data_IF_940098332300
#
_entry.id   IF_940098332300
#
_cell.length_a   1.000
_cell.length_b   1.000
_cell.length_c   1.000
_cell.angle_alpha   90.00
_cell.angle_beta   90.00
_cell.angle_gamma   90.00
#
_symmetry.space_group_name_H-M   'P 1'
#
loop_
_entity.id
_entity.type
_entity.pdbx_description
1 polymer ?
#
# COMPACT_ATOMS: atom_id res chain seq x y z
N UNK A 1 39.89 1.39 35.90
CA UNK A 1 39.45 2.01 34.83
C UNK A 1 38.26 1.52 34.90
N UNK A 2 37.18 1.83 34.82
CA UNK A 2 35.50 1.67 34.75
C UNK A 2 35.28 1.18 33.09
N UNK A 3 34.91 0.60 33.10
CA UNK A 3 34.73 -0.19 31.83
C UNK A 3 33.06 0.01 31.43
N UNK A 4 32.82 0.96 30.94
CA UNK A 4 30.94 1.24 30.82
C UNK A 4 30.84 0.65 29.39
N UNK A 5 29.87 -0.41 30.20
CA UNK A 5 29.33 -1.43 29.03
C UNK A 5 28.96 -0.39 27.96
N UNK A 6 29.15 -0.92 26.33
CA UNK A 6 28.48 0.00 25.65
C UNK A 6 26.57 -0.13 25.30
N UNK A 7 26.58 1.04 25.21
CA UNK A 7 24.94 1.32 25.16
C UNK A 7 24.51 0.50 24.25
N UNK A 8 23.05 0.20 24.32
CA UNK A 8 22.39 -0.54 23.94
C UNK A 8 21.57 0.00 22.69
N UNK A 9 22.00 -0.15 21.19
CA UNK A 9 21.74 0.71 20.25
C UNK A 9 20.17 1.24 20.25
N UNK A 10 19.67 2.52 19.93
CA UNK A 10 18.42 2.96 19.63
C UNK A 10 17.52 2.02 18.61
N UNK A 11 16.53 1.96 18.66
CA UNK A 11 15.26 1.22 17.50
C UNK A 11 15.60 1.97 15.93
N UNK A 12 15.97 3.20 15.92
CA UNK A 12 16.33 3.85 14.84
C UNK A 12 17.94 2.98 14.37
N UNK A 13 18.92 3.20 15.28
CA UNK A 13 20.55 3.23 14.85
C UNK A 13 20.08 1.35 14.57
N UNK A 14 18.98 0.52 15.46
CA UNK A 14 19.22 -0.95 14.85
C UNK A 14 18.18 -1.14 13.32
N UNK A 15 17.39 -0.14 12.99
CA UNK A 15 16.93 -0.02 12.00
C UNK A 15 17.53 0.39 10.55
N UNK A 16 18.41 1.37 10.92
CA UNK A 16 19.42 2.23 10.23
C UNK A 16 20.23 1.31 9.32
N UNK A 17 20.35 0.25 10.65
CA UNK A 17 21.47 -0.54 10.00
C UNK A 17 21.06 -1.98 8.71
N UNK A 18 20.11 -1.87 8.74
CA UNK A 18 19.53 -2.92 7.90
C UNK A 18 18.30 -2.57 6.72
N UNK A 19 17.65 -1.29 6.89
CA UNK A 19 17.28 -0.67 5.80
C UNK A 19 17.50 -0.61 4.44
N UNK A 20 17.07 -0.48 3.42
CA UNK A 20 17.48 0.05 2.31
C UNK A 20 17.75 1.20 1.96
N UNK A 21 17.35 2.37 2.72
CA UNK A 21 17.99 3.71 2.57
C UNK A 21 16.84 4.35 1.79
N UNK A 22 16.33 3.68 0.21
CA UNK A 22 15.14 4.03 -0.56
C UNK A 22 14.15 4.97 0.26
N UNK A 23 13.88 5.31 1.05
CA UNK A 23 12.93 6.42 2.13
C UNK A 23 13.70 7.17 3.02
N UNK A 24 13.30 8.45 2.87
CA UNK A 24 13.42 9.16 3.96
C UNK A 24 12.44 9.44 4.88
N UNK A 25 13.67 8.94 6.50
CA UNK A 25 12.42 8.88 7.42
C UNK A 25 13.04 9.94 8.37
N UNK A 26 12.18 10.15 8.77
CA UNK A 26 11.62 11.20 10.14
C UNK A 26 12.33 11.03 11.48
N UNK A 27 13.07 11.47 12.37
CA UNK A 27 13.56 11.18 13.67
C UNK A 27 12.49 10.92 14.33
N UNK A 28 11.44 10.01 14.50
CA UNK A 28 10.28 9.94 15.00
C UNK A 28 9.98 8.31 15.11
N UNK A 29 10.47 7.73 16.41
CA UNK A 29 9.78 5.93 16.60
C UNK A 29 8.63 6.18 16.46
N UNK A 30 7.56 5.75 15.70
CA UNK A 30 6.18 5.11 16.02
C UNK A 30 6.46 3.71 16.65
N UNK A 31 5.54 3.80 18.04
CA UNK A 31 5.31 2.42 18.47
C UNK A 31 4.36 2.05 18.72
N UNK A 32 3.15 2.58 19.10
CA UNK A 32 1.50 2.61 19.01
C UNK A 32 0.56 3.35 18.77
N UNK A 33 -0.15 3.22 17.94
CA UNK A 33 -1.29 3.79 17.63
C UNK A 33 -3.15 3.30 17.69
N UNK A 34 -3.88 4.18 18.25
CA UNK A 34 -5.39 3.94 18.53
C UNK A 34 -5.99 5.08 17.83
N UNK A 35 -7.22 4.98 17.46
CA UNK A 35 -7.86 5.83 16.37
C UNK A 35 -7.28 6.71 15.05
N UNK A 36 -7.62 8.21 15.87
CA UNK A 36 -6.28 9.20 15.15
C UNK A 36 -4.86 9.43 15.55
N UNK A 37 -4.75 8.74 17.15
CA UNK A 37 -3.26 8.83 17.28
C UNK A 37 -2.76 8.12 17.01
N UNK A 38 -0.90 8.83 17.49
CA UNK A 38 0.13 8.00 17.42
C UNK A 38 1.29 8.02 18.81
N UNK A 39 2.03 7.44 19.34
CA UNK A 39 2.81 7.60 20.17
C UNK A 39 4.02 6.92 19.60
N UNK A 40 4.75 7.90 20.20
CA UNK A 40 6.12 7.53 19.90
C UNK A 40 7.08 6.72 21.35
N UNK A 41 8.19 5.98 21.14
CA UNK A 41 8.95 5.54 21.87
C UNK A 41 9.35 5.86 23.13
N UNK A 42 8.99 7.12 23.22
CA UNK A 42 9.06 8.40 24.56
C UNK A 42 8.09 8.83 25.12
N UNK A 43 6.52 7.67 24.46
CA UNK A 43 4.94 8.41 24.82
C UNK A 43 4.40 9.37 24.27
N UNK A 44 5.63 10.39 23.90
CA UNK A 44 4.76 11.46 23.55
C UNK A 44 3.76 11.37 22.16
N UNK A 45 2.49 12.08 21.91
CA UNK A 45 1.12 12.08 21.07
C UNK A 45 1.37 12.72 19.95
N UNK A 46 0.96 12.06 18.82
CA UNK A 46 1.07 12.74 17.27
C UNK A 46 -0.54 12.75 17.20
N UNK A 47 -1.27 13.70 16.39
CA UNK A 47 -2.70 13.45 15.75
C UNK A 47 -2.17 12.71 14.11
N UNK A 48 -1.87 12.04 13.71
CA UNK A 48 -2.29 11.09 12.42
C UNK A 48 -3.22 11.91 11.66
N UNK A 49 -2.68 12.83 10.49
CA UNK A 49 -3.50 13.43 9.69
C UNK A 49 -3.16 13.11 8.08
N UNK A 50 -2.09 11.76 8.35
CA UNK A 50 -1.64 10.87 6.95
C UNK A 50 -2.96 10.16 7.00
N UNK A 51 -2.90 9.07 7.88
CA UNK A 51 -3.79 8.11 7.99
C UNK A 51 -3.27 6.89 7.12
N UNK A 52 -1.84 6.91 7.85
CA UNK A 52 -0.71 5.95 6.99
C UNK A 52 -1.24 5.73 5.33
N UNK A 53 -0.95 7.15 4.73
CA UNK A 53 -1.48 7.42 3.23
C UNK A 53 -2.65 6.24 2.93
N UNK A 54 -3.76 6.71 3.55
CA UNK A 54 -5.08 6.14 3.13
C UNK A 54 -5.16 4.88 4.01
N UNK A 55 -4.45 4.15 4.29
CA UNK A 55 -4.10 2.39 4.78
C UNK A 55 -5.40 2.75 6.17
N UNK A 56 -4.94 3.73 6.94
CA UNK A 56 -5.55 3.71 8.77
C UNK A 56 -7.22 4.43 8.29
N UNK A 57 -7.95 4.03 7.21
CA UNK A 57 -9.00 5.14 6.68
C UNK A 57 -9.96 4.95 8.26
N UNK A 58 -9.89 3.84 8.48
CA UNK A 58 -11.19 3.90 10.38
C UNK A 58 -10.39 3.84 11.30
N UNK A 59 -8.66 4.64 10.87
CA UNK A 59 -8.04 4.44 12.20
C UNK A 59 -6.90 3.53 12.92
N UNK A 60 -6.32 3.74 14.06
CA UNK A 60 -5.12 2.67 14.15
C UNK A 60 -5.75 1.76 15.31
N UNK A 61 -5.38 0.40 14.95
CA UNK A 61 -5.79 -0.56 16.05
C UNK A 61 -8.15 -0.52 16.24
N UNK A 62 -8.80 -0.11 15.02
CA UNK A 62 -10.14 -0.39 15.62
C UNK A 62 -10.56 -1.47 15.99
N UNK A 63 -11.11 -1.34 17.15
CA UNK A 63 -11.76 -2.69 17.71
C UNK A 63 -12.28 -3.40 17.12
N UNK A 64 -13.34 -3.36 16.10
CA UNK A 64 -14.12 -4.48 15.40
C UNK A 64 -12.54 -5.21 14.48
N UNK A 65 -12.15 -4.61 13.76
CA UNK A 65 -11.19 -4.78 12.99
C UNK A 65 -10.36 -5.85 13.62
N UNK A 66 -9.77 -5.33 14.92
CA UNK A 66 -8.82 -6.13 15.74
C UNK A 66 -9.11 -7.14 16.04
N UNK A 67 -10.73 -7.20 16.38
CA UNK A 67 -11.06 -8.77 17.07
C UNK A 67 -11.34 -10.00 15.83
N UNK A 68 -11.58 -9.09 14.50
CA UNK A 68 -11.77 -10.20 13.52
C UNK A 68 -10.67 -10.57 12.64
N UNK A 69 -9.32 -9.64 13.21
CA UNK A 69 -8.24 -10.26 12.69
C UNK A 69 -7.56 -11.37 13.36
N UNK A 70 -7.85 -11.11 14.74
CA UNK A 70 -7.68 -12.09 16.00
C UNK A 70 -8.26 -13.34 16.19
N UNK A 71 -9.41 -13.05 15.64
CA UNK A 71 -10.79 -14.48 15.37
C UNK A 71 -10.01 -15.30 13.98
N UNK A 72 -9.98 -14.85 13.01
CA UNK A 72 -9.81 -15.15 11.99
C UNK A 72 -7.90 -16.35 11.80
N UNK A 73 -7.55 -15.33 12.44
CA UNK A 73 -5.46 -16.06 12.85
C UNK A 73 -5.78 -17.39 13.53
N UNK A 74 -6.51 -17.61 14.34
CA UNK A 74 -6.93 -18.53 15.13
C UNK A 74 -7.84 -19.80 14.19
N UNK A 75 -8.31 -19.46 12.94
CA UNK A 75 -9.18 -20.62 12.35
C UNK A 75 -8.41 -20.95 10.91
N UNK A 76 -8.17 -19.90 10.37
CA UNK A 76 -6.69 -19.93 9.02
C UNK A 76 -6.37 -18.15 8.36
N UNK A 77 -5.57 -18.32 8.39
CA UNK A 77 -4.05 -17.15 7.88
C UNK A 77 -3.96 -17.15 6.42
N UNK A 78 -3.91 -18.71 5.66
CA UNK A 78 -3.64 -18.45 4.28
C UNK A 78 -4.69 -20.03 3.79
N UNK A 79 -5.30 -18.98 2.40
CA UNK A 79 -5.78 -20.27 1.48
C UNK A 79 -6.08 -19.36 0.18
N UNK A 80 -5.04 -20.38 -0.87
CA UNK A 80 -4.84 -19.96 -2.08
C UNK A 80 -5.97 -19.73 -3.05
N UNK A 81 -6.00 -18.88 -3.92
CA UNK A 81 -7.16 -19.08 -5.06
C UNK A 81 -8.20 -20.33 -5.57
N UNK A 82 -7.35 -21.57 -5.53
CA UNK A 82 -7.86 -22.75 -6.20
C UNK A 82 -8.73 -23.03 -5.34
N UNK A 83 -8.99 -22.69 -4.29
CA UNK A 83 -10.17 -23.05 -2.94
C UNK A 83 -10.85 -21.84 -3.07
N UNK A 84 -12.46 -22.28 -2.57
CA UNK A 84 -13.38 -21.39 -2.25
C UNK A 84 -12.77 -21.33 -0.76
N UNK A 85 -13.49 -19.82 -0.19
CA UNK A 85 -13.12 -19.78 1.26
C UNK A 85 -13.96 -18.75 1.75
N UNK A 86 -14.72 -19.18 2.59
CA UNK A 86 -15.73 -18.10 3.32
C UNK A 86 -15.31 -16.66 3.82
N UNK A 87 -14.98 -16.41 3.86
CA UNK A 87 -13.80 -14.78 4.37
C UNK A 87 -14.04 -13.95 2.83
N UNK A 88 -13.84 -14.70 1.84
CA UNK A 88 -13.53 -13.95 0.46
C UNK A 88 -15.14 -14.01 0.37
N UNK A 89 -15.52 -15.07 0.40
CA UNK A 89 -17.18 -15.43 -0.58
C UNK A 89 -17.81 -14.04 -0.25
N UNK A 90 -17.81 -13.98 1.46
CA UNK A 90 -18.07 -12.45 2.21
C UNK A 90 -17.83 -11.26 1.46
N UNK A 91 -16.39 -11.20 1.53
CA UNK A 91 -16.02 -9.85 0.87
C UNK A 91 -16.78 -9.20 -0.41
N UNK A 92 -16.46 -10.73 -1.42
CA UNK A 92 -16.86 -10.68 -2.55
C UNK A 92 -18.15 -9.61 -2.76
N UNK A 93 -19.41 -10.46 -1.94
CA UNK A 93 -20.78 -10.11 -2.01
C UNK A 93 -20.80 -8.97 -0.75
N UNK A 94 -19.99 -8.07 -0.43
CA UNK A 94 -19.72 -7.14 0.32
C UNK A 94 -19.54 -5.43 -0.47
N UNK A 95 -18.27 -6.09 -1.36
CA UNK A 95 -17.83 -5.37 -2.57
C UNK A 95 -18.91 -5.55 -3.72
N UNK A 96 -19.80 -6.30 -4.00
CA UNK A 96 -20.93 -6.06 -5.16
C UNK A 96 -21.92 -4.94 -5.07
N UNK A 97 -22.36 -5.28 -3.40
CA UNK A 97 -23.22 -4.74 -2.80
C UNK A 97 -22.67 -2.88 -3.04
N UNK A 98 -21.49 -2.46 -2.53
CA UNK A 98 -21.32 -1.61 -2.29
C UNK A 98 -20.31 -0.44 -3.65
N UNK A 99 -20.50 -1.53 -4.80
CA UNK A 99 -19.61 -0.82 -6.17
C UNK A 99 -21.46 -0.32 -6.93
N UNK A 100 -21.13 1.15 -7.91
CA UNK A 100 -21.71 1.55 -8.92
C UNK A 100 -22.34 0.05 -9.64
N UNK A 101 -23.64 0.00 -10.29
CA UNK A 101 -24.29 -1.47 -10.77
C UNK A 101 -23.53 -1.45 -11.90
N UNK A 102 -23.10 -2.96 -12.36
CA UNK A 102 -22.39 -2.97 -13.45
C UNK A 102 -21.02 -3.85 -13.25
N UNK A 103 -20.31 -3.73 -11.47
CA UNK A 103 -19.36 -3.53 -11.26
C UNK A 103 -19.81 -4.98 -10.44
N UNK A 104 -19.37 -5.79 -10.95
CA UNK A 104 -19.13 -7.78 -9.65
C UNK A 104 -19.18 -8.11 -10.32
N UNK A 105 -17.70 -7.98 -10.33
CA UNK A 105 -16.28 -8.80 -10.36
C UNK A 105 -15.06 -7.74 -10.25
N UNK A 106 -14.35 -8.70 -8.88
CA UNK A 106 -13.13 -8.63 -8.08
C UNK A 106 -12.10 -9.23 -8.69
N UNK A 107 -10.35 -8.46 -8.14
CA UNK A 107 -9.32 -8.92 -8.35
C UNK A 107 -9.00 -8.75 -7.21
N UNK A 108 -8.53 -9.45 -6.04
CA UNK A 108 -7.91 -9.54 -5.03
C UNK A 108 -6.57 -9.50 -5.03
N UNK A 109 -5.73 -8.28 -4.82
CA UNK A 109 -4.32 -8.41 -4.55
C UNK A 109 -3.52 -7.79 -3.26
N UNK A 110 -2.81 -8.05 -3.22
CA UNK A 110 -1.66 -7.58 -1.81
C UNK A 110 -0.97 -5.92 -2.04
N UNK A 111 -1.30 -5.05 -3.06
CA UNK A 111 -1.17 -3.93 -3.43
C UNK A 111 -1.19 -2.83 -3.85
N UNK A 112 -1.83 -1.20 -4.37
CA UNK A 112 -2.14 -0.70 -5.25
C UNK A 112 -1.36 -0.62 -6.32
N UNK A 113 -0.05 -1.51 -6.52
CA UNK A 113 1.02 -1.49 -7.37
C UNK A 113 0.63 -2.71 -8.34
N UNK A 114 0.12 -3.55 -7.69
CA UNK A 114 -0.27 -5.36 -8.21
C UNK A 114 -1.98 -4.93 -8.48
N UNK A 115 -2.37 -4.16 -8.11
CA UNK A 115 -3.88 -3.67 -8.85
C UNK A 115 -3.62 -2.89 -10.30
N UNK A 116 -2.46 -1.92 -10.53
CA UNK A 116 -2.32 -1.14 -11.45
C UNK A 116 -2.08 -1.92 -12.63
N UNK A 117 -1.01 -3.14 -12.52
CA UNK A 117 -0.32 -4.17 -13.11
C UNK A 117 -1.40 -5.08 -13.63
N UNK A 118 -2.67 -5.58 -12.33
CA UNK A 118 -3.10 -5.98 -13.00
C UNK A 118 -4.66 -5.62 -14.10
N UNK A 119 -4.70 -4.01 -13.92
CA UNK A 119 -5.98 -3.62 -14.67
C UNK A 119 -5.24 -2.72 -16.17
N UNK A 120 -3.55 -2.93 -16.09
CA UNK A 120 -2.91 -2.73 -17.35
C UNK A 120 -2.85 -3.82 -17.93
N UNK A 121 -2.75 -5.09 -17.53
CA UNK A 121 -3.14 -6.38 -18.19
C UNK A 121 -4.05 -6.49 -18.69
N UNK A 122 -5.34 -6.82 -17.89
CA UNK A 122 -6.40 -6.69 -18.25
C UNK A 122 -7.27 -5.62 -19.30
N UNK A 123 -6.82 -4.48 -19.59
CA UNK A 123 -7.07 -3.52 -20.39
C UNK A 123 -6.48 -3.92 -22.16
N UNK A 124 -5.60 -4.14 -21.40
CA UNK A 124 -4.45 -4.81 -23.08
C UNK A 124 -5.20 -6.17 -23.36
N UNK A 125 -5.43 -6.98 -22.38
CA UNK A 125 -5.97 -8.46 -23.02
C UNK A 125 -7.52 -7.92 -23.26
N UNK A 126 -8.21 -7.78 -22.71
CA UNK A 126 -9.82 -7.06 -23.13
C UNK A 126 -9.85 -6.36 -24.73
N UNK A 127 -9.25 -5.27 -24.62
CA UNK A 127 -9.26 -4.32 -25.94
C UNK A 127 -8.09 -4.72 -26.76
N UNK A 128 -6.99 -5.36 -27.03
CA UNK A 128 -6.22 -5.69 -27.93
C UNK A 128 -5.29 -4.02 -28.04
N UNK A 129 -5.28 -3.19 -26.96
CA UNK A 129 -4.72 -2.23 -27.45
C UNK A 129 -3.67 -1.95 -26.62
N UNK A 130 -1.84 -1.47 -26.72
CA UNK A 130 -1.16 -1.37 -25.95
C UNK A 130 -0.90 0.25 -25.50
N UNK A 131 -1.75 0.81 -25.78
CA UNK A 131 -1.48 2.41 -24.76
C UNK A 131 -2.51 2.79 -24.09
N UNK A 132 -1.74 3.28 -22.84
CA UNK A 132 -2.48 3.34 -21.55
C UNK A 132 -2.25 5.05 -21.45
N UNK A 133 -3.02 5.71 -20.92
CA UNK A 133 -2.58 7.04 -20.61
C UNK A 133 -2.77 7.18 -19.31
N UNK A 134 -2.23 8.26 -18.63
CA UNK A 134 -2.25 8.31 -17.44
C UNK A 134 -2.11 9.75 -16.81
N UNK A 135 -2.68 10.34 -16.06
CA UNK A 135 -2.47 11.72 -15.55
C UNK A 135 -1.35 12.38 -14.65
N UNK A 136 -0.94 13.35 -15.23
CA UNK A 136 0.21 13.67 -14.69
C UNK A 136 0.19 14.60 -12.99
N UNK A 137 0.86 14.38 -12.59
CA UNK A 137 1.21 14.39 -11.30
C UNK A 137 0.48 13.02 -10.23
N UNK A 138 0.28 12.09 -11.32
CA UNK A 138 -0.49 10.82 -10.92
C UNK A 138 0.55 9.72 -10.30
N UNK A 139 0.49 9.16 -9.10
CA UNK A 139 1.36 7.80 -8.33
C UNK A 139 0.75 6.79 -8.75
N UNK A 140 1.37 5.65 -9.29
CA UNK A 140 0.65 4.49 -9.74
C UNK A 140 1.16 3.44 -8.75
N UNK A 141 2.35 3.26 -8.47
CA UNK A 141 3.34 2.22 -7.92
C UNK A 141 4.57 2.24 -8.11
N UNK A 142 5.94 1.33 -8.20
CA UNK A 142 7.04 1.24 -7.87
C UNK A 142 7.39 -0.24 -9.32
N UNK A 143 6.40 -1.21 -9.22
CA UNK A 143 6.95 -2.22 -10.29
C UNK A 143 6.75 -1.11 -11.68
N UNK A 144 7.43 -2.22 -12.62
CA UNK A 144 7.68 -1.39 -14.02
C UNK A 144 6.80 -0.92 -14.54
N UNK A 145 5.52 -1.80 -14.75
CA UNK A 145 4.48 -1.13 -15.21
C UNK A 145 3.45 0.10 -14.81
N UNK A 146 3.13 -0.02 -12.85
CA UNK A 146 2.70 0.93 -12.18
C UNK A 146 3.68 2.13 -12.41
N UNK A 147 5.24 1.73 -12.69
CA UNK A 147 6.05 2.47 -12.55
C UNK A 147 5.73 4.03 -13.97
N UNK A 148 5.32 3.11 -14.78
CA UNK A 148 5.76 3.33 -16.39
C UNK A 148 3.64 4.64 -16.12
N UNK A 149 3.27 4.31 -15.51
CA UNK A 149 2.16 4.87 -15.22
C UNK A 149 2.37 6.12 -14.42
N UNK A 150 3.42 6.33 -13.76
CA UNK A 150 3.37 7.49 -12.53
C UNK A 150 4.13 8.71 -12.98
N UNK A 151 3.67 9.72 -12.49
CA UNK A 151 4.05 11.06 -13.80
C UNK A 151 5.86 11.60 -13.36
N UNK A 152 5.95 11.55 -11.88
CA UNK A 152 7.57 12.19 -11.68
C UNK A 152 8.44 11.72 -12.22
N UNK A 153 9.37 12.40 -13.05
CA UNK A 153 10.51 11.81 -13.48
C UNK A 153 11.78 11.39 -12.97
N UNK A 154 11.91 11.88 -11.42
CA UNK A 154 12.81 11.31 -10.67
C UNK A 154 12.97 9.82 -10.00
N UNK A 155 10.93 9.59 -9.95
CA UNK A 155 11.03 8.30 -9.66
C UNK A 155 11.16 7.09 -10.77
N UNK A 156 10.79 7.53 -12.12
CA UNK A 156 11.22 6.66 -13.39
C UNK A 156 12.52 6.38 -14.22
N UNK A 157 13.48 8.20 -14.02
CA UNK A 157 14.79 7.82 -14.76
C UNK A 157 15.73 6.56 -14.48
N UNK A 158 15.79 6.92 -13.36
CA UNK A 158 16.67 5.93 -12.35
C UNK A 158 16.35 4.40 -13.22
N UNK A 159 15.53 4.00 -14.22
CA UNK A 159 14.96 2.28 -14.10
C UNK A 159 14.63 2.60 -15.35
N UNK A 160 14.71 3.33 -16.22
CA UNK A 160 14.95 3.67 -18.20
C UNK A 160 15.26 2.24 -18.31
N UNK A 161 15.21 1.30 -19.92
CA UNK A 161 13.90 1.19 -20.11
C UNK A 161 12.49 1.29 -19.61
N UNK A 162 11.66 2.36 -19.29
CA UNK A 162 10.17 1.09 -18.63
C UNK A 162 9.37 0.98 -19.39
N UNK A 163 7.81 0.22 -19.38
CA UNK A 163 7.25 -0.79 -20.30
C UNK A 163 6.32 0.69 -21.56
N UNK A 164 6.57 0.00 -22.56
CA UNK A 164 6.57 0.76 -23.49
C UNK A 164 4.72 1.43 -23.57
N UNK A 165 4.28 2.42 -24.69
CA UNK A 165 2.77 2.89 -24.52
C UNK A 165 2.18 3.76 -23.56
N UNK A 166 2.66 4.06 -22.61
CA UNK A 166 2.60 5.28 -21.92
C UNK A 166 2.29 6.95 -21.84
N UNK A 167 1.06 7.21 -22.01
CA UNK A 167 1.49 8.49 -22.41
C UNK A 167 0.91 9.56 -20.72
N UNK A 168 1.13 10.65 -20.87
CA UNK A 168 0.47 11.39 -19.62
C UNK A 168 0.22 12.88 -20.21
N UNK A 169 -1.35 12.75 -19.58
CA UNK A 169 -1.89 14.06 -20.08
C UNK A 169 -2.78 14.51 -18.22
N UNK A 170 -2.82 16.23 -19.08
CA UNK A 170 -3.17 17.14 -17.63
C UNK A 170 -4.00 16.53 -16.79
N UNK A 171 -4.63 16.65 -15.72
CA UNK A 171 -5.76 16.25 -14.90
C UNK A 171 -6.67 17.18 -14.98
N UNK A 172 -8.16 16.89 -15.51
CA UNK A 172 -9.36 17.66 -16.20
C UNK A 172 -9.28 18.88 -16.75
N UNK A 173 -7.90 18.67 -17.99
CA UNK A 173 -8.11 19.40 -18.81
C UNK A 173 -8.28 18.61 -20.37
N UNK A 174 -9.33 18.96 -21.44
CA UNK A 174 -9.94 18.06 -22.08
C UNK A 174 -9.61 19.10 -23.54
#
# INVERSE_FOLDING_TARGET
MTTTAPATPTIQEREALHTSGVYAKREITIVRGEGAWLWDDQDRRYLDLTGGYGCASVGHCHPAVQAAVVAQAGRLLSCPEMFYNDQRADLLELLAEATPPGIDRFFLCNSGAEANEAAIKFARATTGRTGIVAAQRGFHGRTMGALSATWEAHYRDPFLPLVPGFSHVPYDRI
#
